data_IF_723856347961
#
_entry.id   IF_723856347961
#
_cell.length_a   1.000
_cell.length_b   1.000
_cell.length_c   1.000
_cell.angle_alpha   90.00
_cell.angle_beta   90.00
_cell.angle_gamma   90.00
#
_symmetry.space_group_name_H-M   'P 1'
#
loop_
_entity.id
_entity.type
_entity.pdbx_description
1 polymer ?
#
# COMPACT_ATOMS: atom_id res chain seq x y z
N UNK A 1 -12.34 12.75 -23.40
CA UNK A 1 -11.52 12.54 -22.89
C UNK A 1 -11.09 14.19 -23.89
N UNK A 2 -11.98 14.67 -24.42
CA UNK A 2 -11.68 15.67 -25.49
C UNK A 2 -12.20 17.19 -24.46
N UNK A 3 -11.70 18.44 -24.58
CA UNK A 3 -12.63 19.73 -24.03
C UNK A 3 -13.84 19.49 -25.08
N UNK A 4 -14.86 20.06 -24.70
CA UNK A 4 -15.71 20.14 -25.63
C UNK A 4 -16.47 18.76 -25.85
N UNK A 5 -16.72 17.54 -25.41
CA UNK A 5 -16.65 16.45 -26.17
C UNK A 5 -16.78 16.20 -27.05
N UNK A 6 -17.23 14.80 -27.75
CA UNK A 6 -18.75 14.46 -26.89
C UNK A 6 -18.35 13.71 -25.71
N UNK A 7 -19.36 13.68 -24.95
CA UNK A 7 -19.04 13.30 -23.79
C UNK A 7 -20.05 11.91 -23.16
N UNK A 8 -19.26 10.30 -22.41
CA UNK A 8 -20.35 9.68 -22.50
C UNK A 8 -20.40 9.33 -21.33
N UNK A 9 -21.51 8.66 -20.93
CA UNK A 9 -22.15 9.17 -19.25
C UNK A 9 -21.49 7.24 -18.68
N UNK A 10 -20.99 8.16 -17.84
CA UNK A 10 -20.09 7.53 -17.25
C UNK A 10 -20.53 6.92 -15.59
N UNK A 11 -21.51 7.03 -15.11
CA UNK A 11 -21.96 6.99 -13.74
C UNK A 11 -23.87 7.70 -13.90
N UNK A 12 -24.70 7.49 -13.12
CA UNK A 12 -25.80 7.18 -12.77
C UNK A 12 -25.51 7.88 -11.07
N UNK A 13 -25.78 8.68 -10.44
CA UNK A 13 -25.90 8.78 -8.91
C UNK A 13 -26.60 9.39 -8.22
N UNK A 14 -26.89 9.04 -7.33
CA UNK A 14 -28.05 10.01 -6.54
C UNK A 14 -27.53 10.79 -5.07
N UNK A 15 -26.47 10.77 -4.84
CA UNK A 15 -25.43 11.29 -3.93
C UNK A 15 -24.77 12.68 -4.67
N UNK A 16 -24.70 13.22 -4.38
CA UNK A 16 -23.86 14.97 -4.76
C UNK A 16 -22.38 14.85 -5.08
N UNK A 17 -21.82 13.48 -4.88
CA UNK A 17 -20.91 12.95 -4.90
C UNK A 17 -20.37 11.99 -6.05
N UNK A 18 -19.07 11.88 -6.68
CA UNK A 18 -19.19 10.76 -7.34
C UNK A 18 -17.45 10.60 -7.90
N UNK A 19 -16.66 9.26 -7.36
CA UNK A 19 -15.69 9.07 -7.62
C UNK A 19 -15.07 8.42 -8.84
N UNK A 20 -14.62 8.91 -9.83
CA UNK A 20 -14.37 8.28 -11.01
C UNK A 20 -12.32 7.68 -10.75
N UNK A 21 -12.71 6.44 -10.97
CA UNK A 21 -11.65 5.39 -10.54
C UNK A 21 -11.19 5.02 -11.84
N UNK A 22 -11.45 5.16 -12.52
CA UNK A 22 -11.40 4.61 -14.01
C UNK A 22 -10.52 5.48 -15.27
N UNK A 23 -9.42 6.58 -14.03
CA UNK A 23 -8.36 7.02 -14.66
C UNK A 23 -7.13 6.73 -14.85
N UNK A 24 -6.29 7.66 -15.73
CA UNK A 24 -4.78 7.33 -16.05
C UNK A 24 -4.14 8.42 -15.08
N UNK A 25 -3.43 8.79 -14.05
CA UNK A 25 -2.71 9.25 -13.57
C UNK A 25 -2.15 10.03 -14.63
N UNK A 26 -1.88 11.66 -14.40
CA UNK A 26 -1.28 12.68 -15.43
C UNK A 26 -2.31 12.84 -16.41
N UNK A 27 -3.57 12.20 -16.64
CA UNK A 27 -4.44 12.41 -18.04
C UNK A 27 -5.48 13.74 -17.61
N UNK A 28 -5.63 14.49 -18.09
CA UNK A 28 -6.87 15.26 -17.62
C UNK A 28 -7.98 14.96 -18.55
N UNK A 29 -9.04 15.18 -17.74
CA UNK A 29 -10.69 14.63 -18.31
C UNK A 29 -11.25 15.66 -18.08
N UNK A 30 -12.56 15.65 -18.77
CA UNK A 30 -13.61 16.96 -19.18
C UNK A 30 -14.76 16.59 -18.22
N UNK A 31 -15.58 17.09 -17.34
CA UNK A 31 -16.94 16.47 -16.83
C UNK A 31 -17.52 17.64 -16.99
N UNK A 32 -19.46 17.32 -17.59
CA UNK A 32 -20.02 17.42 -17.18
C UNK A 32 -21.54 17.00 -16.50
N UNK A 33 -22.10 17.60 -15.80
CA UNK A 33 -23.41 16.72 -14.98
C UNK A 33 -24.74 17.35 -15.53
N UNK A 34 -25.75 16.43 -15.78
CA UNK A 34 -27.07 16.26 -16.04
C UNK A 34 -27.68 16.14 -15.22
N UNK A 35 -28.69 16.80 -14.87
CA UNK A 35 -30.19 16.39 -14.33
C UNK A 35 -30.69 15.08 -14.91
N UNK A 36 -31.38 14.22 -14.30
CA UNK A 36 -32.30 13.32 -14.73
C UNK A 36 -33.46 13.08 -13.79
N UNK A 37 -35.14 13.33 -15.01
CA UNK A 37 -36.19 13.26 -13.34
C UNK A 37 -36.54 11.77 -13.42
N UNK A 38 -37.63 11.70 -13.46
CA UNK A 38 -38.92 10.36 -12.96
C UNK A 38 -38.99 9.73 -14.28
N UNK A 39 -38.76 10.52 -15.26
CA UNK A 39 -39.88 9.95 -16.98
C UNK A 39 -38.52 9.87 -17.60
N UNK A 40 -36.99 9.79 -16.78
CA UNK A 40 -35.43 9.86 -18.16
C UNK A 40 -35.82 11.04 -18.65
N UNK A 41 -36.36 12.45 -18.63
CA UNK A 41 -35.55 13.37 -19.23
C UNK A 41 -34.76 14.02 -18.86
N UNK A 42 -33.56 14.22 -19.61
CA UNK A 42 -32.42 15.22 -19.52
C UNK A 42 -31.97 16.69 -19.31
N UNK A 43 -31.31 17.14 -18.14
CA UNK A 43 -31.33 18.70 -18.68
C UNK A 43 -30.31 18.91 -19.50
N UNK A 44 -29.90 20.10 -19.58
CA UNK A 44 -28.89 20.16 -20.23
C UNK A 44 -27.59 20.10 -20.13
N UNK A 45 -26.31 20.37 -20.22
CA UNK A 45 -24.92 20.02 -19.63
C UNK A 45 -25.01 21.08 -18.70
N UNK A 46 -24.04 20.99 -17.52
CA UNK A 46 -23.23 21.74 -16.74
C UNK A 46 -22.31 22.62 -17.77
N UNK A 47 -21.95 23.71 -17.36
CA UNK A 47 -20.53 23.94 -16.83
C UNK A 47 -19.50 23.19 -17.02
N UNK A 48 -18.45 22.69 -18.41
CA UNK A 48 -17.55 21.49 -18.40
C UNK A 48 -16.47 22.29 -17.06
N UNK A 49 -16.05 21.33 -16.35
CA UNK A 49 -15.05 20.70 -15.56
C UNK A 49 -13.73 20.46 -15.91
N UNK A 50 -12.14 20.51 -15.98
CA UNK A 50 -11.43 20.10 -16.75
C UNK A 50 -10.75 19.48 -14.90
N UNK A 51 -10.29 18.40 -14.79
CA UNK A 51 -9.63 17.73 -13.39
C UNK A 51 -8.84 16.81 -14.44
N UNK A 52 -7.21 16.75 -13.34
CA UNK A 52 -6.47 15.96 -13.59
C UNK A 52 -6.00 14.78 -12.89
N UNK A 53 -6.00 13.89 -12.89
CA UNK A 53 -6.09 12.69 -12.24
C UNK A 53 -4.70 13.02 -11.34
N UNK A 54 -4.83 12.39 -10.35
CA UNK A 54 -3.87 12.48 -9.65
C UNK A 54 -3.91 11.07 -8.31
N UNK A 55 -3.28 10.11 -8.74
CA UNK A 55 -2.82 9.04 -7.47
C UNK A 55 -2.72 9.95 -6.31
N UNK A 56 -4.05 9.12 -5.26
CA UNK A 56 -3.84 9.72 -3.74
C UNK A 56 -2.25 8.77 -2.76
N UNK A 57 -1.81 9.82 -1.98
CA UNK A 57 -0.83 9.14 -1.21
C UNK A 57 -1.12 8.14 0.38
N UNK A 58 -1.01 7.45 0.12
CA UNK A 58 -1.55 6.36 1.50
C UNK A 58 -0.36 6.18 2.31
N UNK A 59 -1.12 6.29 3.47
CA UNK A 59 0.00 6.22 5.05
C UNK A 59 0.34 4.83 5.10
N UNK A 60 1.04 4.07 4.62
CA UNK A 60 1.15 2.58 5.23
C UNK A 60 2.02 2.49 6.16
N UNK A 61 0.87 1.30 7.47
CA UNK A 61 1.04 1.34 8.83
C UNK A 61 1.82 0.04 8.95
N UNK A 62 2.71 -0.74 9.00
CA UNK A 62 3.06 -2.19 9.40
C UNK A 62 2.97 -2.39 10.85
N UNK A 63 2.27 -3.23 11.31
CA UNK A 63 2.52 -3.56 12.53
C UNK A 63 2.92 -5.14 12.57
N UNK A 64 4.29 -5.35 13.32
CA UNK A 64 4.90 -7.10 13.28
C UNK A 64 5.17 -7.41 14.49
N UNK A 65 4.48 -8.82 14.08
CA UNK A 65 4.97 -9.56 15.48
C UNK A 65 5.91 -10.82 15.19
N UNK A 66 6.69 -10.65 15.98
CA UNK A 66 7.79 -11.56 16.02
C UNK A 66 7.69 -12.13 16.98
N UNK A 67 8.97 -13.82 16.76
CA UNK A 67 8.91 -14.50 18.13
C UNK A 67 9.60 -14.08 18.89
N UNK A 68 9.36 -14.61 20.03
CA UNK A 68 10.26 -13.77 21.62
C UNK A 68 11.47 -14.42 21.41
N UNK A 69 12.08 -15.06 20.82
CA UNK A 69 13.24 -15.80 20.17
C UNK A 69 14.21 -14.30 19.50
N UNK A 70 13.31 -13.57 19.42
CA UNK A 70 13.98 -12.28 18.44
C UNK A 70 14.89 -11.57 19.59
N UNK A 71 14.31 -11.37 20.86
CA UNK A 71 14.80 -10.60 21.84
C UNK A 71 16.12 -11.25 22.50
N UNK A 72 16.52 -12.54 22.44
CA UNK A 72 17.39 -12.86 22.47
C UNK A 72 18.70 -12.69 21.47
N UNK A 73 18.02 -12.56 20.34
CA UNK A 73 19.26 -12.17 19.61
C UNK A 73 19.92 -11.09 19.58
N UNK A 74 19.44 -9.97 20.63
CA UNK A 74 19.60 -8.28 20.61
C UNK A 74 19.72 -7.77 19.29
N UNK A 75 18.93 -7.90 18.41
CA UNK A 75 19.10 -8.13 16.12
C UNK A 75 17.84 -7.20 16.93
N UNK A 76 18.01 -5.85 15.40
CA UNK A 76 16.81 -5.05 15.26
C UNK A 76 15.96 -6.11 13.79
N UNK A 77 14.61 -5.69 13.99
CA UNK A 77 13.78 -6.22 12.76
C UNK A 77 13.71 -5.08 11.28
N UNK A 78 14.31 -5.77 10.59
CA UNK A 78 14.42 -4.94 9.20
C UNK A 78 13.43 -5.44 8.40
N UNK A 79 12.62 -4.49 7.60
CA UNK A 79 12.36 -4.97 5.89
C UNK A 79 12.90 -4.59 4.82
N UNK A 80 12.86 -5.72 4.42
CA UNK A 80 13.62 -5.53 2.70
C UNK A 80 12.56 -5.78 1.59
N UNK A 81 12.46 -4.89 0.51
CA UNK A 81 11.74 -5.24 -0.59
C UNK A 81 12.08 -4.21 -1.57
N UNK A 82 10.70 -4.23 -2.75
CA UNK A 82 10.63 -3.01 -3.51
C UNK A 82 10.33 -1.65 -2.53
N UNK A 83 11.20 -1.68 -1.90
CA UNK A 83 10.66 -0.40 -0.91
C UNK A 83 11.17 1.12 -1.61
N UNK A 84 12.14 0.84 -2.70
CA UNK A 84 12.25 2.05 -3.52
C UNK A 84 10.69 2.72 -4.45
N UNK A 85 10.05 1.81 -4.24
CA UNK A 85 8.79 2.40 -4.90
C UNK A 85 7.78 3.23 -4.33
N UNK A 86 8.15 3.06 -2.74
CA UNK A 86 7.58 4.28 -1.83
C UNK A 86 8.64 5.58 -1.96
N UNK A 87 7.97 6.59 -0.88
CA UNK A 87 8.03 7.73 -0.75
C UNK A 87 9.77 7.84 -0.24
N UNK A 88 10.55 8.39 -0.02
CA UNK A 88 11.69 9.02 0.97
C UNK A 88 13.05 8.09 0.18
N UNK A 89 13.11 7.67 -0.62
CA UNK A 89 14.33 6.93 -1.26
C UNK A 89 14.96 5.96 -0.82
N UNK A 90 14.06 5.16 -0.12
CA UNK A 90 14.59 3.46 0.29
C UNK A 90 15.63 2.50 -0.55
N UNK A 91 16.09 1.73 0.08
CA UNK A 91 16.65 0.86 -0.53
C UNK A 91 16.11 -0.33 -1.07
N UNK A 92 16.33 -0.84 -2.38
CA UNK A 92 15.94 -1.87 -2.65
C UNK A 92 16.63 -3.00 -2.07
N UNK A 93 15.45 -4.02 -1.71
CA UNK A 93 16.14 -5.29 -1.43
C UNK A 93 17.30 -5.54 -0.58
N UNK A 94 17.33 -3.98 0.55
CA UNK A 94 18.90 -4.35 1.51
C UNK A 94 18.50 -4.62 3.15
N UNK A 95 19.11 -6.16 3.15
CA UNK A 95 18.35 -6.80 4.47
C UNK A 95 18.61 -5.81 5.90
N UNK A 96 19.38 -4.86 6.07
CA UNK A 96 19.85 -3.86 6.88
C UNK A 96 19.58 -2.70 6.78
N UNK A 97 19.21 -2.46 5.24
CA UNK A 97 18.53 -0.71 5.41
C UNK A 97 17.60 -0.45 5.87
N UNK A 98 16.73 -0.74 6.35
CA UNK A 98 14.96 -0.34 6.80
C UNK A 98 14.59 -0.87 8.02
N UNK A 99 15.12 -0.29 9.30
CA UNK A 99 14.82 -0.69 10.27
C UNK A 99 13.36 -0.46 11.30
N UNK A 100 12.51 -1.33 11.53
CA UNK A 100 11.60 -1.36 11.99
C UNK A 100 11.54 -0.44 13.75
N UNK A 101 10.72 0.16 14.47
CA UNK A 101 10.58 0.62 15.80
C UNK A 101 10.24 -0.35 16.36
N UNK A 102 10.86 -0.57 17.62
CA UNK A 102 10.18 -2.05 18.74
C UNK A 102 9.58 -0.84 19.01
N UNK A 103 8.50 -1.87 19.52
CA UNK A 103 7.17 -1.39 20.99
C UNK A 103 7.95 -2.23 22.16
N UNK A 104 7.96 -3.65 21.92
CA UNK A 104 8.19 -4.32 22.89
C UNK A 104 8.78 -5.77 22.26
N UNK A 105 9.14 -6.53 23.10
CA UNK A 105 9.66 -7.95 23.14
C UNK A 105 9.21 -8.29 21.64
N UNK A 106 8.17 -8.37 21.18
CA UNK A 106 7.15 -9.17 20.01
C UNK A 106 7.29 -8.39 19.23
N UNK A 107 6.48 -7.11 19.17
CA UNK A 107 5.95 -6.14 18.66
C UNK A 107 6.76 -5.10 18.28
N UNK A 108 6.92 -4.84 16.42
CA UNK A 108 7.85 -3.76 15.75
C UNK A 108 6.54 -2.84 15.06
N UNK A 109 7.16 -1.81 14.78
CA UNK A 109 6.20 -1.20 13.49
C UNK A 109 6.76 -0.22 12.80
N UNK A 110 6.33 0.55 11.56
CA UNK A 110 7.39 0.95 10.67
C UNK A 110 5.86 1.88 9.82
N UNK A 111 5.98 2.63 9.45
CA UNK A 111 5.17 3.65 8.69
C UNK A 111 5.97 4.44 7.19
N UNK A 112 5.44 4.21 6.32
CA UNK A 112 5.87 4.58 4.78
C UNK A 112 4.90 5.31 4.37
N UNK A 113 4.72 5.95 3.48
CA UNK A 113 4.14 6.61 2.33
C UNK A 113 4.28 6.28 1.26
N UNK A 114 3.30 6.23 0.17
CA UNK A 114 3.70 6.16 -1.68
C UNK A 114 1.71 6.48 -1.71
N UNK A 115 2.41 6.14 -3.21
CA UNK A 115 0.77 6.32 -4.42
C UNK A 115 0.27 4.75 -3.79
N UNK A 116 -1.74 5.39 -4.24
CA UNK A 116 -2.32 4.08 -4.21
C UNK A 116 -1.93 3.95 -5.68
N UNK A 117 -2.35 1.81 -5.54
CA UNK A 117 -1.93 1.24 -6.75
C UNK A 117 -0.33 0.77 -6.78
N UNK A 118 0.83 1.32 -6.03
CA UNK A 118 2.14 0.84 -5.60
C UNK A 118 1.78 -0.47 -5.34
N UNK A 119 2.78 -1.74 -5.87
CA UNK A 119 3.06 -2.61 -5.72
C UNK A 119 4.17 -3.29 -5.29
N UNK A 120 4.05 -3.37 -4.23
CA UNK A 120 5.40 -4.03 -3.19
C UNK A 120 5.48 -5.12 -3.12
N UNK A 121 6.97 -6.18 -3.15
CA UNK A 121 7.45 -7.14 -2.62
C UNK A 121 8.29 -7.25 -1.27
N UNK A 122 7.89 -7.63 -0.24
CA UNK A 122 9.34 -8.09 0.94
C UNK A 122 8.76 -8.85 1.73
N UNK A 123 10.17 -8.52 2.59
CA UNK A 123 10.45 -10.06 3.60
C UNK A 123 11.02 -9.24 4.90
N UNK A 124 10.84 -10.20 6.27
CA UNK A 124 11.43 -9.68 7.19
C UNK A 124 12.46 -10.30 7.10
N UNK A 125 13.70 -9.56 7.99
CA UNK A 125 14.98 -9.72 8.63
C UNK A 125 15.50 -9.26 9.91
N UNK A 126 16.46 -10.13 10.00
CA UNK A 126 17.34 -9.61 11.50
C UNK A 126 18.69 -8.72 10.85
N UNK A 127 18.28 -8.11 9.81
CA UNK A 127 19.88 -6.95 9.25
C UNK A 127 20.45 -7.91 8.48
N UNK A 128 20.17 -9.27 8.34
CA UNK A 128 21.23 -9.39 6.64
C UNK A 128 19.94 -11.23 6.32
N UNK A 129 20.59 -11.53 5.11
CA UNK A 129 19.67 -12.86 4.92
C UNK A 129 19.93 -13.97 5.32
N UNK A 130 21.23 -14.29 6.56
CA UNK A 130 21.06 -15.38 7.24
C UNK A 130 20.35 -15.42 8.32
N UNK A 131 18.98 -14.21 8.41
CA UNK A 131 18.72 -14.35 9.28
C UNK A 131 16.81 -13.60 8.46
N UNK A 132 16.78 -14.31 7.70
CA UNK A 132 15.47 -14.03 7.18
C UNK A 132 14.10 -14.79 7.65
N UNK A 133 13.32 -14.71 7.87
CA UNK A 133 11.51 -14.97 8.22
C UNK A 133 11.58 -16.11 7.54
N UNK A 134 11.10 -17.15 8.26
CA UNK A 134 10.91 -18.64 7.82
C UNK A 134 9.34 -18.97 8.70
N UNK A 135 8.71 -19.82 7.60
CA UNK A 135 7.54 -20.37 8.21
C UNK A 135 7.44 -21.06 9.75
N UNK A 136 6.55 -21.97 9.82
CA UNK A 136 6.17 -22.40 11.18
C UNK A 136 6.98 -24.04 11.34
N UNK A 137 7.14 -24.13 10.16
CA UNK A 137 8.80 -25.84 10.33
C UNK A 137 10.07 -25.21 9.78
N UNK A 138 10.07 -24.12 9.87
CA UNK A 138 11.52 -23.08 9.36
C UNK A 138 11.66 -23.81 7.85
N UNK A 139 9.95 -23.50 7.13
CA UNK A 139 10.31 -23.62 5.62
C UNK A 139 10.98 -22.31 4.85
N UNK A 140 11.16 -22.08 3.66
CA UNK A 140 11.48 -21.07 3.19
C UNK A 140 9.64 -20.67 2.89
N UNK A 141 9.86 -19.31 2.97
CA UNK A 141 8.64 -18.08 2.85
C UNK A 141 8.86 -17.91 1.45
N UNK A 142 8.08 -17.10 0.65
CA UNK A 142 7.70 -16.71 -0.64
C UNK A 142 7.71 -15.23 -0.29
N UNK A 143 8.00 -14.19 -1.14
CA UNK A 143 7.85 -12.63 -0.86
C UNK A 143 6.62 -12.55 -0.47
N UNK A 144 6.36 -11.85 0.97
CA UNK A 144 5.13 -10.94 0.65
C UNK A 144 4.39 -10.04 -0.31
N UNK A 145 3.66 -9.94 -0.47
CA UNK A 145 3.08 -9.16 -1.60
C UNK A 145 1.85 -7.84 -1.43
N UNK A 146 1.92 -6.43 -1.75
CA UNK A 146 1.20 -6.11 -1.34
C UNK A 146 1.32 -4.94 -2.55
N UNK A 147 -0.40 -4.38 -2.19
CA UNK A 147 -0.90 -3.60 -3.34
C UNK A 147 -1.28 -2.12 -2.29
N UNK A 148 -0.80 -1.21 -2.57
CA UNK A 148 -1.50 0.24 -1.54
C UNK A 148 -2.93 0.53 -2.09
N UNK A 149 -3.31 0.82 -1.02
CA UNK A 149 -4.89 1.08 -1.33
C UNK A 149 -5.56 1.97 -0.16
N UNK A 150 -5.76 3.36 -0.77
CA UNK A 150 -6.21 4.79 -0.31
C UNK A 150 -7.38 4.55 0.94
N UNK A 151 -7.86 3.09 0.30
CA UNK A 151 -9.56 2.90 1.20
C UNK A 151 -10.16 4.20 0.81
N UNK A 152 -10.58 4.59 2.77
CA UNK A 152 -11.74 5.30 3.03
C UNK A 152 -10.52 6.45 3.39
N UNK A 153 -10.11 6.56 4.59
CA UNK A 153 -9.33 7.21 5.55
C UNK A 153 -7.71 7.28 4.81
N UNK A 154 -7.64 6.82 3.73
CA UNK A 154 -6.01 7.35 3.26
C UNK A 154 -4.58 6.73 3.95
N UNK A 155 -5.09 5.70 4.74
CA UNK A 155 -4.38 4.81 6.07
C UNK A 155 -4.53 3.54 5.46
N UNK A 156 -3.42 2.72 5.30
CA UNK A 156 -3.46 1.07 5.21
C UNK A 156 -2.51 0.87 6.25
N UNK A 157 -3.30 -0.29 6.99
CA UNK A 157 -2.66 -1.40 8.18
C UNK A 157 -2.38 -2.85 7.77
N UNK A 158 -1.47 -2.91 7.99
CA UNK A 158 -0.92 -4.12 7.75
C UNK A 158 -0.53 -4.97 9.37
N UNK A 159 -1.13 -6.13 9.21
CA UNK A 159 -0.39 -6.69 10.30
C UNK A 159 0.36 -8.05 10.13
N UNK A 160 1.17 -8.32 10.30
CA UNK A 160 1.92 -9.26 10.16
C UNK A 160 2.51 -10.01 10.65
N UNK A 161 2.50 -11.72 11.31
CA UNK A 161 3.38 -12.16 11.77
C UNK A 161 4.80 -13.05 11.31
N UNK A 162 5.75 -13.02 11.72
CA UNK A 162 6.83 -13.41 11.46
C UNK A 162 7.42 -14.50 12.26
N UNK A 163 7.18 -15.79 12.05
CA UNK A 163 7.42 -17.20 12.57
C UNK A 163 8.26 -17.16 13.16
N UNK A 164 9.23 -17.40 12.52
CA UNK A 164 10.86 -18.01 13.13
C UNK A 164 11.19 -17.22 12.24
N UNK A 165 12.94 -17.25 12.69
CA UNK A 165 13.97 -17.00 11.56
C UNK A 165 14.80 -17.61 11.44
N UNK A 166 15.62 -17.77 10.26
CA UNK A 166 16.82 -18.58 9.74
C UNK A 166 17.97 -18.26 11.09
N UNK A 167 18.85 -19.50 10.87
CA UNK A 167 20.24 -19.64 12.33
C UNK A 167 19.30 -19.18 13.50
N UNK A 168 18.28 -18.98 13.80
CA UNK A 168 17.89 -18.60 15.49
C UNK A 168 17.04 -19.37 15.61
N UNK A 169 16.98 -20.60 17.06
CA UNK A 169 16.17 -21.61 17.86
C UNK A 169 14.21 -20.72 17.48
N UNK A 170 13.59 -21.95 17.03
CA UNK A 170 13.93 -23.37 16.81
C UNK A 170 14.74 -23.72 15.07
N UNK A 171 15.55 -22.98 14.01
CA UNK A 171 15.36 -23.04 12.86
C UNK A 171 16.73 -22.70 12.54
N UNK A 172 17.91 -22.77 14.14
CA UNK A 172 19.27 -23.07 14.16
C UNK A 172 19.79 -23.82 14.88
N UNK A 173 21.22 -24.03 14.38
CA UNK A 173 21.60 -25.21 15.13
C UNK A 173 22.21 -24.25 16.53
#
# INVERSE_FOLDING_TARGET
DTAGGPYTTIALVITSQYLDTAVTEGATYYYVVRALDTSFNRSADSAEVAATAQLRTVTLVFNVTVPASTDATLRSVYIAGFLDRLDGNLPQWNPGGVALTRQDATHWTITFTGKETTQIEYKYTLGDWDHVEKGAACDELGNRQLTLSYGTTGTQVVNDAVLNWRNVLPCGN
#
